data_IF_724120371304
#
_entry.id   IF_724120371304
#
_cell.length_a   1.000
_cell.length_b   1.000
_cell.length_c   1.000
_cell.angle_alpha   90.00
_cell.angle_beta   90.00
_cell.angle_gamma   90.00
#
_symmetry.space_group_name_H-M   'P 1'
#
loop_
_entity.id
_entity.type
_entity.pdbx_description
1 polymer ?
#
# COMPACT_ATOMS: atom_id res chain seq x y z
N UNK A 1 36.53 19.57 -26.97
CA UNK A 1 35.03 19.89 -26.86
C UNK A 1 34.30 20.12 -28.13
N UNK A 2 33.52 19.47 -28.67
CA UNK A 2 32.90 20.19 -29.93
C UNK A 2 31.79 21.00 -29.37
N UNK A 3 32.21 22.09 -30.27
CA UNK A 3 30.92 23.25 -30.02
C UNK A 3 30.01 23.13 -30.76
N UNK A 4 28.38 22.69 -30.66
CA UNK A 4 27.27 22.74 -31.00
C UNK A 4 27.31 23.45 -32.05
N UNK A 5 27.15 23.20 -33.73
CA UNK A 5 26.63 24.49 -34.69
C UNK A 5 25.90 25.02 -34.52
N UNK A 6 25.71 26.12 -35.20
CA UNK A 6 24.34 27.38 -35.22
C UNK A 6 22.84 26.61 -35.01
N UNK A 7 22.81 25.76 -36.32
CA UNK A 7 21.69 24.93 -36.55
C UNK A 7 21.50 23.67 -35.89
N UNK A 8 22.39 23.29 -34.67
CA UNK A 8 22.13 22.16 -34.06
C UNK A 8 21.83 23.07 -32.72
N UNK A 9 21.70 24.23 -32.44
CA UNK A 9 21.51 24.85 -31.25
C UNK A 9 20.01 25.18 -31.82
N UNK A 10 19.91 25.75 -32.61
CA UNK A 10 18.22 26.02 -33.12
C UNK A 10 17.33 25.12 -33.03
N UNK A 11 17.76 23.48 -33.48
CA UNK A 11 16.89 22.29 -33.93
C UNK A 11 16.58 22.05 -32.15
N UNK A 12 17.78 22.12 -31.44
CA UNK A 12 17.73 21.41 -30.11
C UNK A 12 16.78 22.53 -29.25
N UNK A 13 16.28 23.84 -29.35
CA UNK A 13 15.92 24.43 -28.81
C UNK A 13 14.34 24.47 -29.47
N UNK A 14 14.06 24.40 -30.76
CA UNK A 14 12.78 24.09 -31.50
C UNK A 14 12.16 22.29 -30.82
N UNK A 15 13.09 21.62 -30.39
CA UNK A 15 12.68 20.29 -30.00
C UNK A 15 12.46 20.50 -28.53
N UNK A 16 13.27 21.08 -27.62
CA UNK A 16 12.88 21.38 -26.20
C UNK A 16 11.70 22.51 -26.15
N UNK A 17 11.55 23.07 -27.13
CA UNK A 17 9.91 23.84 -26.92
C UNK A 17 8.37 23.07 -27.08
N UNK A 18 8.78 22.22 -27.88
CA UNK A 18 7.80 21.03 -28.71
C UNK A 18 7.43 20.20 -27.58
N UNK A 19 8.36 19.78 -27.27
CA UNK A 19 8.64 18.88 -25.32
C UNK A 19 8.09 19.43 -24.68
N UNK A 20 8.44 20.75 -24.22
CA UNK A 20 8.01 21.68 -23.03
C UNK A 20 6.00 21.63 -23.21
N UNK A 21 6.12 22.22 -24.61
CA UNK A 21 4.28 21.98 -25.13
C UNK A 21 3.88 21.01 -24.89
N UNK A 22 4.44 19.91 -24.87
CA UNK A 22 3.32 18.09 -24.79
C UNK A 22 3.29 18.06 -23.61
N UNK A 23 4.39 18.51 -22.52
CA UNK A 23 4.42 18.39 -21.04
C UNK A 23 3.75 18.73 -20.60
N UNK A 24 3.18 20.19 -21.18
CA UNK A 24 2.17 21.20 -20.28
C UNK A 24 0.88 20.64 -20.47
N UNK A 25 0.32 19.88 -21.87
CA UNK A 25 -0.56 19.45 -22.48
C UNK A 25 -1.08 18.09 -21.58
N UNK A 26 0.31 17.26 -21.24
CA UNK A 26 -0.10 16.41 -20.35
C UNK A 26 -0.38 16.67 -19.21
N UNK A 27 0.31 17.64 -18.49
CA UNK A 27 0.13 18.22 -17.44
C UNK A 27 -1.99 18.61 -17.09
N UNK A 28 -1.64 19.26 -18.31
CA UNK A 28 -3.15 20.22 -17.97
C UNK A 28 -4.47 19.09 -17.90
N UNK A 29 -3.75 18.21 -18.77
CA UNK A 29 -5.09 17.15 -19.01
C UNK A 29 -5.41 15.65 -17.80
N UNK A 30 -4.32 16.37 -17.32
CA UNK A 30 -3.98 15.64 -15.91
C UNK A 30 -4.70 16.19 -14.56
N UNK A 31 -4.64 17.35 -14.54
CA UNK A 31 -4.83 18.33 -13.80
C UNK A 31 -6.77 18.54 -13.93
N UNK A 32 -7.10 18.40 -15.32
CA UNK A 32 -8.24 18.47 -15.89
C UNK A 32 -9.24 17.45 -15.39
N UNK A 33 -8.74 16.02 -15.63
CA UNK A 33 -8.86 14.52 -14.71
C UNK A 33 -9.23 14.73 -13.44
N UNK A 34 -8.70 15.16 -12.70
CA UNK A 34 -8.48 14.78 -11.00
C UNK A 34 -9.97 14.75 -10.67
N UNK A 35 -10.60 14.22 -10.33
CA UNK A 35 -11.37 14.18 -8.51
C UNK A 35 -10.82 14.00 -7.93
N UNK A 36 -11.76 14.18 -6.65
CA UNK A 36 -11.34 13.60 -5.42
C UNK A 36 -12.13 12.19 -5.54
N UNK A 37 -13.09 12.05 -5.94
CA UNK A 37 -13.54 10.08 -5.64
C UNK A 37 -12.32 9.22 -5.79
N UNK A 38 -11.34 9.36 -6.62
CA UNK A 38 -10.23 9.14 -6.61
C UNK A 38 -8.75 8.97 -5.18
N UNK A 39 -9.34 10.03 -4.74
CA UNK A 39 -8.74 9.53 -2.95
C UNK A 39 -9.56 8.89 -1.97
N UNK A 40 -11.11 8.44 -2.05
CA UNK A 40 -11.65 7.79 -1.85
C UNK A 40 -11.39 6.37 -2.00
N UNK A 41 -11.01 6.50 -3.09
CA UNK A 41 -10.52 4.68 -3.63
C UNK A 41 -9.25 4.29 -2.60
N UNK A 42 -8.26 5.35 -2.87
CA UNK A 42 -7.16 5.41 -1.84
C UNK A 42 -7.10 5.34 -0.56
N UNK A 43 -7.91 5.97 -0.07
CA UNK A 43 -8.50 5.38 1.70
C UNK A 43 -9.38 4.08 1.96
N UNK A 44 -10.10 3.66 0.47
CA UNK A 44 -10.45 2.08 0.77
C UNK A 44 -9.36 1.44 0.33
N UNK A 45 -8.66 1.71 -0.56
CA UNK A 45 -7.28 0.46 -0.36
C UNK A 45 -6.37 0.57 0.98
N UNK A 46 -6.28 1.74 1.44
CA UNK A 46 -6.10 1.97 3.00
C UNK A 46 -6.10 0.99 4.07
N UNK A 47 -7.69 0.92 3.30
CA UNK A 47 -8.43 0.08 4.87
C UNK A 47 -8.65 -1.24 4.46
N UNK A 48 -8.79 -1.50 3.31
CA UNK A 48 -8.13 -3.44 2.68
C UNK A 48 -6.28 -3.79 3.14
N UNK A 49 -6.18 -3.20 3.38
CA UNK A 49 -4.83 -3.66 3.65
C UNK A 49 -4.81 -3.92 5.34
N UNK A 50 -5.09 -2.47 5.55
CA UNK A 50 -5.07 -3.03 7.47
C UNK A 50 -6.24 -4.25 7.77
N UNK A 51 -7.49 -3.69 6.91
CA UNK A 51 -7.88 -5.72 7.12
C UNK A 51 -7.37 -6.85 7.12
N UNK A 52 -6.93 -6.73 5.95
CA UNK A 52 -5.66 -8.37 5.79
C UNK A 52 -5.14 -8.40 6.81
N UNK A 53 -4.63 -7.32 7.90
CA UNK A 53 -3.77 -7.54 8.80
C UNK A 53 -4.64 -8.41 9.72
N UNK A 54 -5.74 -8.03 10.36
CA UNK A 54 -6.71 -8.06 11.18
C UNK A 54 -6.88 -9.71 11.05
N UNK A 55 -6.85 -9.93 9.61
CA UNK A 55 -7.30 -11.63 9.26
C UNK A 55 -5.99 -12.50 9.58
N UNK A 56 -4.68 -11.95 9.50
CA UNK A 56 -3.73 -12.68 9.54
C UNK A 56 -3.05 -12.51 11.31
N UNK A 57 -3.67 -11.74 12.32
CA UNK A 57 -3.91 -11.84 13.63
C UNK A 57 -4.91 -13.08 13.73
N UNK A 58 -5.73 -13.18 13.16
CA UNK A 58 -6.86 -14.11 13.86
C UNK A 58 -6.57 -15.60 13.35
N UNK A 59 -5.51 -15.77 12.12
CA UNK A 59 -4.83 -16.79 11.82
C UNK A 59 -3.72 -17.29 12.51
N UNK A 60 -2.89 -16.53 13.43
CA UNK A 60 -2.26 -17.10 14.38
C UNK A 60 -2.73 -17.18 15.53
N UNK A 61 -4.01 -16.59 15.92
CA UNK A 61 -4.92 -16.90 16.73
C UNK A 61 -4.94 -18.66 16.36
N UNK A 62 -5.56 -18.86 15.85
CA UNK A 62 -6.33 -20.40 15.29
C UNK A 62 -4.98 -21.10 15.43
N UNK A 63 -3.60 -20.88 15.00
CA UNK A 63 -2.31 -21.60 15.44
C UNK A 63 -1.90 -21.96 16.74
N UNK A 64 -2.33 -21.02 17.58
CA UNK A 64 -1.71 -20.86 19.06
C UNK A 64 -1.68 -22.29 19.41
N UNK A 65 -2.27 -23.01 19.38
CA UNK A 65 -1.92 -24.53 20.50
C UNK A 65 -1.04 -25.18 19.89
N UNK A 66 -0.44 -24.94 18.51
CA UNK A 66 0.61 -25.67 17.74
C UNK A 66 1.89 -25.05 18.09
N UNK A 67 1.52 -23.43 18.74
CA UNK A 67 3.07 -23.00 19.02
C UNK A 67 3.90 -23.00 19.98
N UNK A 68 5.02 -23.58 19.84
CA UNK A 68 5.58 -23.82 21.11
C UNK A 68 5.88 -22.38 22.12
N UNK A 69 6.56 -21.48 21.24
CA UNK A 69 7.04 -20.34 22.00
C UNK A 69 6.01 -19.27 21.57
N UNK A 70 5.17 -19.48 23.20
CA UNK A 70 4.02 -18.63 23.05
C UNK A 70 4.39 -17.11 23.82
N UNK A 71 5.37 -16.94 24.12
CA UNK A 71 6.02 -15.45 24.43
C UNK A 71 6.21 -14.99 23.11
N UNK A 72 6.74 -15.30 22.09
CA UNK A 72 7.03 -14.88 20.48
C UNK A 72 6.03 -15.12 19.64
N UNK A 73 5.12 -15.73 20.17
CA UNK A 73 4.03 -15.66 19.42
C UNK A 73 3.56 -14.51 20.03
N UNK A 74 2.66 -13.83 20.95
CA UNK A 74 2.20 -13.00 22.13
C UNK A 74 3.14 -11.72 21.43
N UNK A 75 4.40 -11.85 21.12
CA UNK A 75 5.11 -10.54 20.59
C UNK A 75 5.03 -10.05 19.58
N UNK A 76 5.32 -10.97 18.54
CA UNK A 76 4.78 -10.90 16.90
C UNK A 76 3.28 -10.08 16.83
N UNK A 77 2.29 -10.93 17.71
CA UNK A 77 1.10 -10.32 17.63
C UNK A 77 1.04 -8.67 18.46
N UNK A 78 1.67 -8.59 19.31
CA UNK A 78 1.34 -7.09 20.12
C UNK A 78 1.95 -6.17 18.49
N UNK A 79 2.82 -6.82 18.07
CA UNK A 79 3.92 -5.93 16.97
C UNK A 79 3.29 -5.31 16.28
N UNK A 80 2.21 -6.28 15.53
CA UNK A 80 1.12 -5.88 14.43
C UNK A 80 0.17 -5.26 14.75
N UNK A 81 -0.97 -5.76 16.23
CA UNK A 81 -1.27 -5.11 16.35
C UNK A 81 -1.28 -3.20 17.10
N UNK A 82 0.30 -2.88 17.20
CA UNK A 82 0.36 -1.75 17.64
C UNK A 82 0.31 -0.74 16.33
N UNK A 83 1.28 -1.47 14.83
CA UNK A 83 1.38 -1.44 13.66
C UNK A 83 0.26 -0.66 13.40
N UNK A 84 -0.49 -1.64 13.07
CA UNK A 84 -2.08 -1.16 12.94
C UNK A 84 -3.09 -0.31 13.09
N UNK A 85 -2.78 -0.28 14.75
CA UNK A 85 -3.34 0.72 15.44
C UNK A 85 -2.86 2.13 14.85
N UNK A 86 -1.45 2.60 15.01
CA UNK A 86 -0.66 3.84 14.29
C UNK A 86 -0.99 4.23 12.81
N UNK A 87 -0.85 2.97 11.78
CA UNK A 87 -1.40 3.47 10.45
C UNK A 87 -2.72 3.70 10.32
N UNK A 88 -3.89 3.10 11.28
CA UNK A 88 -5.30 2.97 11.16
C UNK A 88 -5.92 4.37 11.84
N UNK A 89 -4.70 5.62 12.37
CA UNK A 89 -5.24 6.77 12.56
C UNK A 89 -4.13 7.60 11.76
N UNK A 90 -3.52 6.95 11.32
CA UNK A 90 -2.70 7.89 10.01
C UNK A 90 -3.80 8.13 8.83
N UNK A 91 -3.93 6.80 8.68
CA UNK A 91 -5.18 6.86 7.56
C UNK A 91 -6.39 7.92 7.84
N UNK A 92 -6.92 7.55 8.81
CA UNK A 92 -7.93 8.40 9.19
C UNK A 92 -7.36 9.93 9.33
N UNK A 93 -6.16 10.40 9.79
CA UNK A 93 -6.63 11.72 9.43
C UNK A 93 -5.48 12.31 8.47
N UNK A 94 -5.52 11.32 7.56
CA UNK A 94 -5.42 12.07 6.09
C UNK A 94 -6.88 11.99 4.78
N UNK A 95 -7.81 11.13 5.31
CA UNK A 95 -9.07 10.90 5.06
C UNK A 95 -9.86 12.27 5.43
N UNK A 96 -9.62 12.95 6.91
CA UNK A 96 -10.45 13.96 7.27
C UNK A 96 -9.35 15.10 6.92
N UNK A 97 -8.43 15.21 5.97
CA UNK A 97 -8.11 16.21 5.57
C UNK A 97 -8.90 16.70 4.35
N UNK A 98 -9.53 15.89 3.56
CA UNK A 98 -10.49 16.03 2.61
C UNK A 98 -12.15 16.18 2.61
N UNK A 99 -12.39 15.20 3.54
CA UNK A 99 -13.72 14.77 4.27
C UNK A 99 -14.39 15.57 3.46
N UNK A 100 -15.61 15.26 2.68
CA UNK A 100 -16.94 15.86 1.99
C UNK A 100 -16.42 17.03 1.11
N UNK A 101 -15.42 16.52 0.61
CA UNK A 101 -15.19 16.70 -1.15
C UNK A 101 -15.44 15.81 -1.69
N UNK A 102 -16.03 16.07 -2.97
CA UNK A 102 -16.61 15.14 -3.57
C UNK A 102 -16.42 15.40 -5.28
N UNK A 103 -16.36 14.88 -6.11
CA UNK A 103 -16.28 14.93 -7.63
C UNK A 103 -14.99 15.65 -8.26
N UNK A 104 -15.44 16.78 -9.32
CA UNK A 104 -14.17 17.30 -9.96
C UNK A 104 -13.61 18.22 -9.18
N UNK A 105 -12.18 18.71 -8.82
CA UNK A 105 -11.67 19.27 -8.43
C UNK A 105 -11.08 20.23 -9.00
N UNK A 106 -11.91 21.53 -7.88
CA UNK A 106 -11.60 22.80 -8.61
C UNK A 106 -10.36 23.34 -8.88
N UNK A 107 -9.65 24.82 -9.30
CA UNK A 107 -8.56 25.02 -9.54
C UNK A 107 -8.17 25.44 -8.02
N UNK A 108 -8.62 26.23 -7.22
CA UNK A 108 -7.82 26.65 -6.05
C UNK A 108 -7.60 25.18 -5.29
N UNK A 109 -8.13 24.13 -5.71
CA UNK A 109 -8.28 22.74 -4.80
C UNK A 109 -6.93 21.54 -5.29
N UNK A 110 -6.06 22.32 -6.41
CA UNK A 110 -5.48 21.15 -7.22
C UNK A 110 -4.14 20.87 -6.26
N UNK A 111 -3.65 21.75 -5.61
CA UNK A 111 -2.50 21.66 -4.94
C UNK A 111 -2.88 20.84 -3.58
N UNK A 112 -3.91 21.30 -2.65
CA UNK A 112 -4.34 20.43 -1.49
C UNK A 112 -4.33 18.81 -2.00
N UNK A 113 -5.48 18.74 -3.29
CA UNK A 113 -5.63 17.30 -4.03
C UNK A 113 -4.15 16.34 -4.33
N UNK A 114 -3.46 17.23 -4.80
CA UNK A 114 -2.20 16.58 -5.35
C UNK A 114 -1.31 16.25 -3.98
N UNK A 115 -1.60 17.04 -2.90
CA UNK A 115 -0.59 16.78 -1.88
C UNK A 115 -1.16 15.40 -0.79
N UNK A 116 -2.57 15.17 -0.59
CA UNK A 116 -3.63 14.37 -0.69
C UNK A 116 -3.13 13.08 -1.37
N UNK A 117 -3.13 12.67 -2.69
CA UNK A 117 -2.60 11.92 -3.32
C UNK A 117 -1.12 11.43 -3.09
N UNK A 118 -0.47 12.57 -3.30
CA UNK A 118 0.88 11.95 -2.16
C UNK A 118 1.27 11.53 -0.66
N UNK A 119 0.39 12.27 -0.26
CA UNK A 119 0.21 11.49 1.68
C UNK A 119 -0.30 9.95 1.28
N UNK A 120 -1.28 9.59 0.67
CA UNK A 120 -1.61 8.24 0.63
C UNK A 120 -0.70 7.21 -0.42
N UNK A 121 -0.12 7.81 -0.94
CA UNK A 121 0.89 7.05 -1.68
C UNK A 121 2.27 6.86 -0.86
N UNK A 122 3.07 7.59 -0.10
CA UNK A 122 3.60 7.87 1.44
C UNK A 122 2.87 6.65 1.93
N UNK A 123 1.80 6.97 2.59
CA UNK A 123 1.45 5.96 3.27
C UNK A 123 1.68 4.40 3.21
N UNK A 124 0.70 4.05 1.94
CA UNK A 124 0.90 2.66 1.23
C UNK A 124 2.46 2.39 1.23
N UNK A 125 3.42 3.04 0.80
CA UNK A 125 4.40 2.62 0.79
C UNK A 125 5.22 2.44 2.77
N UNK A 126 4.80 2.81 3.27
CA UNK A 126 4.56 2.75 4.42
C UNK A 126 4.29 2.02 5.00
N UNK A 127 2.99 1.74 4.84
CA UNK A 127 2.10 0.72 5.74
C UNK A 127 2.86 -0.77 5.44
N UNK A 128 3.41 -1.30 3.51
CA UNK A 128 4.06 -1.63 3.24
C UNK A 128 5.39 -2.57 3.76
N UNK A 129 6.47 -1.45 4.26
CA UNK A 129 7.50 -1.79 4.70
C UNK A 129 7.58 -1.92 6.17
N UNK A 130 6.40 -1.34 7.10
CA UNK A 130 6.28 -1.97 8.32
C UNK A 130 5.66 -3.53 8.96
N UNK A 131 4.67 -3.81 7.61
CA UNK A 131 3.64 -5.14 7.41
C UNK A 131 4.82 -6.30 7.05
N UNK A 132 5.41 -5.94 5.96
CA UNK A 132 6.06 -6.70 5.81
C UNK A 132 7.24 -7.65 6.45
N UNK A 133 8.10 -7.05 7.38
CA UNK A 133 8.91 -8.01 7.91
C UNK A 133 8.24 -9.30 9.41
N UNK A 134 6.85 -8.84 9.61
CA UNK A 134 5.49 -9.22 10.33
C UNK A 134 5.14 -10.23 9.58
N UNK A 135 4.61 -9.86 8.46
CA UNK A 135 4.31 -11.24 7.41
C UNK A 135 5.29 -12.07 7.27
N UNK A 136 6.39 -12.22 7.03
CA UNK A 136 7.46 -12.64 7.26
C UNK A 136 7.60 -13.66 8.89
N UNK A 137 7.59 -12.98 10.02
CA UNK A 137 7.45 -13.88 11.17
C UNK A 137 6.57 -14.81 11.13
N UNK A 138 4.89 -14.16 10.52
CA UNK A 138 4.00 -14.84 10.34
C UNK A 138 3.81 -16.30 9.99
N UNK A 139 4.95 -16.37 8.75
CA UNK A 139 5.15 -17.42 8.14
C UNK A 139 5.71 -18.03 8.85
N UNK A 140 6.76 -18.00 8.87
CA UNK A 140 7.81 -18.45 10.26
C UNK A 140 7.02 -19.56 10.79
N UNK A 141 6.13 -18.55 11.66
CA UNK A 141 5.42 -19.02 12.77
C UNK A 141 4.70 -20.28 12.57
N UNK A 142 3.58 -20.16 11.17
CA UNK A 142 2.76 -21.21 10.38
C UNK A 142 3.49 -22.30 10.07
N UNK A 143 4.53 -22.09 9.56
CA UNK A 143 5.32 -23.45 9.02
C UNK A 143 6.07 -24.03 10.32
N UNK A 144 6.49 -23.19 11.60
CA UNK A 144 6.46 -24.29 12.60
C UNK A 144 5.45 -24.95 13.70
N UNK A 145 4.29 -24.65 13.25
CA UNK A 145 2.73 -24.57 13.72
C UNK A 145 2.57 -26.22 13.13
N UNK A 146 2.66 -25.84 11.46
CA UNK A 146 2.48 -26.86 10.92
C UNK A 146 3.24 -27.65 11.15
N UNK A 147 4.41 -27.92 11.48
CA UNK A 147 5.32 -29.19 11.80
C UNK A 147 4.94 -29.41 12.91
N UNK A 148 4.53 -28.67 13.92
CA UNK A 148 4.28 -29.52 15.18
C UNK A 148 2.91 -30.32 15.39
N UNK A 149 2.04 -29.55 14.21
CA UNK A 149 0.75 -30.31 14.00
C UNK A 149 1.09 -32.02 13.82
N UNK A 150 1.72 -32.02 12.40
CA UNK A 150 2.44 -33.25 11.53
C UNK A 150 2.70 -34.11 12.69
N UNK A 151 3.99 -33.50 13.73
CA UNK A 151 4.17 -34.21 14.78
C UNK A 151 3.59 -34.92 15.87
N UNK A 152 2.22 -33.93 15.62
CA UNK A 152 1.02 -34.55 16.82
C UNK A 152 0.53 -35.47 16.17
N UNK A 153 0.35 -36.14 15.23
CA UNK A 153 0.16 -37.18 14.43
C UNK A 153 -1.15 -36.82 13.43
N UNK A 154 -1.38 -35.52 13.50
CA UNK A 154 -2.99 -35.40 12.76
C UNK A 154 -2.96 -34.56 11.47
N UNK A 155 -3.48 -35.50 10.50
CA UNK A 155 -3.45 -35.08 9.03
C UNK A 155 -4.82 -33.90 9.48
N UNK A 156 -5.84 -34.28 10.05
CA UNK A 156 -7.09 -32.86 10.56
C UNK A 156 -6.04 -31.32 11.40
N UNK A 157 -5.15 -31.49 11.72
CA UNK A 157 -4.70 -30.42 12.11
C UNK A 157 -4.20 -29.54 11.15
N UNK A 158 -4.16 -29.51 9.55
CA UNK A 158 -3.63 -28.90 8.96
C UNK A 158 -4.56 -27.40 8.48
N UNK A 159 -4.00 -26.26 9.12
CA UNK A 159 -5.00 -25.27 9.58
C UNK A 159 -4.70 -24.33 7.64
N UNK A 160 -4.69 -25.16 6.95
CA UNK A 160 -4.69 -24.62 5.42
C UNK A 160 -3.48 -23.59 5.52
N UNK A 161 -2.97 -23.71 4.02
CA UNK A 161 -2.25 -22.31 3.73
C UNK A 161 -2.86 -20.82 4.29
N UNK A 162 -2.49 -20.00 4.56
CA UNK A 162 -2.24 -18.71 4.76
C UNK A 162 -1.92 -18.20 3.53
N UNK A 163 -3.09 -18.08 2.68
CA UNK A 163 -3.14 -17.59 1.28
C UNK A 163 -2.89 -15.69 1.13
N UNK A 164 -1.72 -15.72 1.73
CA UNK A 164 -1.15 -14.40 1.78
C UNK A 164 -1.15 -13.49 0.20
N UNK A 165 -0.77 -14.81 -0.50
CA UNK A 165 -0.79 -14.56 -2.27
C UNK A 165 -2.17 -13.92 -2.64
N UNK A 166 -2.87 -14.92 -2.46
CA UNK A 166 -4.45 -13.94 -2.50
C UNK A 166 -4.63 -12.74 -2.31
N UNK A 167 -4.45 -12.43 -1.27
CA UNK A 167 -4.26 -10.68 -0.98
C UNK A 167 -3.73 -9.96 -1.52
N UNK A 168 -2.21 -10.06 -1.77
CA UNK A 168 -1.33 -9.33 -2.37
C UNK A 168 -1.70 -9.28 -4.10
N UNK A 169 -2.23 -10.73 -4.88
CA UNK A 169 -2.45 -10.39 -6.49
C UNK A 169 -3.97 -10.06 -6.47
N UNK A 170 -5.21 -9.80 -5.49
CA UNK A 170 -6.09 -8.95 -5.34
C UNK A 170 -5.86 -7.70 -5.64
N UNK A 171 -4.54 -6.88 -4.90
CA UNK A 171 -4.51 -5.78 -4.64
C UNK A 171 -3.89 -5.05 -6.09
N UNK A 172 -3.00 -5.81 -6.79
CA UNK A 172 -2.32 -5.56 -8.11
C UNK A 172 -2.90 -5.97 -9.37
N UNK A 173 -3.92 -7.01 -9.13
CA UNK A 173 -5.02 -7.16 -10.13
C UNK A 173 -6.16 -5.83 -10.23
N UNK A 174 -6.07 -4.66 -9.21
CA UNK A 174 -7.39 -4.08 -9.41
C UNK A 174 -6.03 -2.57 -10.34
N UNK A 175 -5.32 -3.24 -10.47
CA UNK A 175 -4.47 -1.64 -11.40
C UNK A 175 -4.31 -2.02 -13.10
N UNK A 176 -4.99 -2.84 -13.63
CA UNK A 176 -4.98 -3.44 -14.76
C UNK A 176 -6.15 -2.79 -15.76
#
# INVERSE_FOLDING_TARGET
MSTMNREQRRAAAKQAKRQAKAQNKQYQEAVDSMTWDELEESYQLGKDILAAESEMIAAVDKMSDYVENKAYLAEVKQGILNDVDALSKELESIHDSHAGKTGKVGEDDIMDCLDAHMTYSSFVTRATQLLQPQEAALDQLHLLACQEAVRRGGEEANPGPLNLGEVAEAVVAKEE
#
